data_IF_327044336844
#
_entry.id   IF_327044336844
#
_cell.length_a   1.000
_cell.length_b   1.000
_cell.length_c   1.000
_cell.angle_alpha   90.00
_cell.angle_beta   90.00
_cell.angle_gamma   90.00
#
_symmetry.space_group_name_H-M   'P 1'
#
loop_
_entity.id
_entity.type
_entity.pdbx_description
1 polymer ?
#
# COMPACT_ATOMS: atom_id res chain seq x y z
N UNK A 1 -13.50 0.96 8.23
CA UNK A 1 -13.38 1.91 9.36
C UNK A 1 -12.36 1.72 10.08
N UNK A 2 -11.78 0.54 10.39
CA UNK A 2 -9.80 0.27 10.53
C UNK A 2 -9.14 1.43 10.47
N UNK A 3 -8.71 1.41 8.66
CA UNK A 3 -7.71 1.77 8.48
C UNK A 3 -7.47 3.14 8.36
N UNK A 4 -8.75 3.87 8.57
CA UNK A 4 -8.93 5.40 8.91
C UNK A 4 -8.77 6.00 9.99
N UNK A 5 -9.52 5.30 10.79
CA UNK A 5 -8.99 5.77 12.40
C UNK A 5 -7.98 4.88 13.09
N UNK A 6 -7.79 4.09 12.70
CA UNK A 6 -6.39 3.34 13.60
C UNK A 6 -4.99 3.46 12.66
N UNK A 7 -4.66 3.74 11.53
CA UNK A 7 -3.63 3.62 10.51
C UNK A 7 -3.19 5.23 10.44
N UNK A 8 -4.16 6.09 10.11
CA UNK A 8 -3.73 7.67 9.95
C UNK A 8 -4.26 8.45 11.14
N UNK A 9 -4.22 7.94 12.05
CA UNK A 9 -4.64 8.13 13.38
C UNK A 9 -5.90 9.80 12.98
N UNK A 10 -6.32 9.77 12.54
CA UNK A 10 -7.78 10.97 11.89
C UNK A 10 -8.89 10.79 12.84
N UNK A 11 -9.24 11.66 13.21
CA UNK A 11 -10.82 11.89 13.90
C UNK A 11 -12.03 11.04 12.88
N UNK A 12 -13.04 11.10 13.76
CA UNK A 12 -13.64 10.26 12.69
C UNK A 12 -14.44 11.27 11.57
N UNK A 13 -14.77 12.33 12.16
CA UNK A 13 -15.58 13.73 11.13
C UNK A 13 -14.83 13.96 10.13
N UNK A 14 -13.22 13.83 10.71
CA UNK A 14 -12.56 14.42 9.82
C UNK A 14 -12.25 13.40 8.38
N UNK A 15 -12.22 12.04 8.61
CA UNK A 15 -12.37 11.38 7.78
C UNK A 15 -13.17 11.37 6.43
N UNK A 16 -14.54 11.57 7.29
CA UNK A 16 -15.81 11.45 6.79
C UNK A 16 -16.14 12.92 5.88
N UNK A 17 -15.13 13.31 5.95
CA UNK A 17 -15.31 14.87 5.31
C UNK A 17 -14.23 14.45 4.47
N UNK A 18 -13.65 14.20 4.05
CA UNK A 18 -12.38 14.24 3.25
C UNK A 18 -12.83 13.41 1.72
N UNK A 19 -12.21 14.03 0.56
CA UNK A 19 -12.72 13.33 -0.79
C UNK A 19 -11.88 12.41 -0.27
N UNK A 20 -11.86 11.68 -1.46
CA UNK A 20 -11.39 10.27 -2.14
C UNK A 20 -9.49 11.15 -2.67
N UNK A 21 -9.25 11.94 -2.94
CA UNK A 21 -7.94 12.36 -3.35
C UNK A 21 -7.34 12.78 -2.34
N UNK A 22 -8.21 13.62 -1.14
CA UNK A 22 -7.59 13.92 0.02
C UNK A 22 -6.77 12.53 1.12
N UNK A 23 -7.68 12.03 1.07
CA UNK A 23 -7.44 10.08 1.33
C UNK A 23 -6.72 9.60 0.51
N UNK A 24 -6.43 9.63 -0.44
CA UNK A 24 -5.33 8.95 -1.58
C UNK A 24 -3.88 9.76 -1.02
N UNK A 25 -3.63 10.84 -0.89
CA UNK A 25 -3.00 11.86 -0.05
C UNK A 25 -2.16 11.54 1.38
N UNK A 26 -3.04 11.41 1.85
CA UNK A 26 -2.46 11.21 3.27
C UNK A 26 -2.11 9.70 3.56
N UNK A 27 -2.82 8.66 2.74
CA UNK A 27 -2.57 7.31 2.60
C UNK A 27 -0.63 7.13 2.19
N UNK A 28 -0.55 8.03 1.04
CA UNK A 28 0.28 8.48 0.60
C UNK A 28 1.79 8.71 1.56
N UNK A 29 1.33 9.97 2.11
CA UNK A 29 2.24 10.32 3.00
C UNK A 29 2.50 9.67 4.62
N UNK A 30 1.60 8.81 4.79
CA UNK A 30 1.88 7.96 5.93
C UNK A 30 2.75 6.89 5.49
N UNK A 31 2.49 6.22 4.36
CA UNK A 31 3.35 5.07 3.91
C UNK A 31 4.66 5.89 3.74
N UNK A 32 5.12 6.95 3.37
CA UNK A 32 6.58 7.73 3.31
C UNK A 32 6.61 7.42 4.41
N UNK A 33 6.25 8.17 5.47
CA UNK A 33 6.79 8.31 7.03
C UNK A 33 6.76 7.26 7.49
N UNK A 34 6.22 6.60 7.01
CA UNK A 34 6.54 4.81 7.84
C UNK A 34 7.57 4.17 7.48
N UNK A 35 8.43 4.65 6.51
CA UNK A 35 9.45 4.19 5.56
C UNK A 35 8.91 2.84 4.93
N UNK A 36 7.88 3.13 4.57
CA UNK A 36 6.98 2.03 3.50
C UNK A 36 7.38 3.04 1.99
N UNK A 37 8.19 2.68 1.45
CA UNK A 37 8.62 3.35 0.22
C UNK A 37 7.16 2.73 -0.62
N UNK A 38 6.20 3.63 -1.57
CA UNK A 38 5.59 2.56 -2.21
C UNK A 38 6.71 1.74 -2.79
N UNK A 39 5.95 -0.11 -2.59
CA UNK A 39 7.00 -1.17 -3.01
C UNK A 39 6.56 -0.72 -4.26
N UNK A 40 7.57 -0.31 -4.85
CA UNK A 40 7.30 0.10 -6.60
C UNK A 40 7.82 -1.44 -7.43
N UNK A 41 6.98 -2.37 -6.84
CA UNK A 41 7.32 -3.84 -6.64
C UNK A 41 5.91 -4.67 -5.85
N UNK A 42 4.87 -3.99 -6.64
CA UNK A 42 3.79 -5.18 -6.84
C UNK A 42 4.14 -6.43 -7.92
N UNK A 43 3.90 -7.27 -7.32
CA UNK A 43 4.53 -8.63 -8.04
C UNK A 43 4.50 -7.95 -9.68
N UNK A 44 5.44 -8.15 -10.67
CA UNK A 44 6.06 -7.53 -11.65
C UNK A 44 6.27 -9.20 -12.52
N UNK A 45 6.05 -8.75 -14.04
CA UNK A 45 6.06 -10.42 -14.70
C UNK A 45 7.59 -10.85 -14.39
N UNK A 46 8.26 -9.67 -14.65
CA UNK A 46 10.06 -10.12 -14.15
C UNK A 46 10.27 -10.64 -13.20
N UNK A 47 9.65 -10.42 -11.97
CA UNK A 47 10.05 -11.15 -10.42
C UNK A 47 9.07 -12.17 -10.53
N UNK A 48 8.16 -12.51 -11.19
CA UNK A 48 7.39 -13.84 -11.23
C UNK A 48 8.35 -14.63 -12.72
N UNK A 49 8.68 -14.29 -13.34
CA UNK A 49 9.59 -15.30 -14.22
C UNK A 49 11.01 -15.65 -13.64
N UNK A 50 11.88 -14.63 -13.00
CA UNK A 50 12.67 -15.08 -11.68
C UNK A 50 12.10 -16.02 -10.63
N UNK A 51 11.01 -16.10 -10.69
CA UNK A 51 10.80 -17.21 -9.12
C UNK A 51 10.41 -18.66 -9.98
N UNK A 52 9.66 -18.38 -10.81
CA UNK A 52 9.62 -19.30 -11.89
C UNK A 52 10.56 -20.17 -12.32
N UNK A 53 11.70 -19.61 -12.77
CA UNK A 53 12.94 -20.01 -12.54
C UNK A 53 13.94 -20.71 -11.94
N UNK A 54 13.71 -20.29 -10.37
CA UNK A 54 14.54 -20.26 -9.18
C UNK A 54 14.03 -21.80 -8.24
N UNK A 55 12.42 -21.75 -8.41
CA UNK A 55 11.41 -22.87 -8.09
C UNK A 55 10.65 -23.70 -9.31
N UNK A 56 11.43 -23.97 -10.17
CA UNK A 56 10.75 -24.83 -11.28
C UNK A 56 9.67 -25.81 -10.63
N UNK A 57 8.69 -25.76 -11.22
CA UNK A 57 7.46 -26.88 -10.79
C UNK A 57 8.37 -28.07 -11.29
N UNK A 58 8.30 -28.94 -10.48
CA UNK A 58 9.00 -30.15 -10.79
C UNK A 58 8.09 -30.73 -11.42
N UNK A 59 8.63 -31.73 -12.69
CA UNK A 59 7.61 -32.92 -13.24
C UNK A 59 7.67 -34.04 -12.18
#
# INVERSE_FOLDING_TARGET
MEVGMGVLSLAPDVFWRMTLAEFNAAVAGYMERNGSKPQGGGMTRDRLKELMKRYPDGN
#
